data_IF_506754466122
#
_entry.id   IF_506754466122
#
_cell.length_a   1.000
_cell.length_b   1.000
_cell.length_c   1.000
_cell.angle_alpha   90.00
_cell.angle_beta   90.00
_cell.angle_gamma   90.00
#
_symmetry.space_group_name_H-M   'P 1'
#
loop_
_entity.id
_entity.type
_entity.pdbx_description
1 polymer ?
#
# COMPACT_ATOMS: atom_id res chain seq x y z
N UNK A 1 8.82 2.24 -22.25
CA UNK A 1 8.68 2.56 -20.39
C UNK A 1 9.50 1.97 -19.69
N UNK A 2 10.44 2.19 -19.18
CA UNK A 2 11.36 1.51 -18.31
C UNK A 2 10.89 0.80 -16.71
N UNK A 3 10.74 -0.61 -16.86
CA UNK A 3 9.96 -0.99 -15.78
C UNK A 3 10.51 -0.58 -14.48
N UNK A 4 12.00 0.02 -14.50
CA UNK A 4 12.12 0.49 -13.44
C UNK A 4 11.99 1.92 -12.68
N UNK A 5 10.88 2.48 -13.16
CA UNK A 5 10.41 3.50 -12.47
C UNK A 5 9.06 3.23 -11.24
N UNK A 6 8.25 2.19 -11.63
CA UNK A 6 7.24 1.90 -10.81
C UNK A 6 7.57 1.12 -9.90
N UNK A 7 8.62 0.45 -9.86
CA UNK A 7 9.11 -0.26 -8.62
C UNK A 7 9.90 0.66 -7.68
N UNK A 8 10.38 1.81 -7.75
CA UNK A 8 10.96 2.58 -7.10
C UNK A 8 10.18 3.39 -6.19
N UNK A 9 8.89 3.87 -7.13
CA UNK A 9 7.51 4.27 -6.46
C UNK A 9 7.01 3.21 -5.30
N UNK A 10 6.98 1.78 -5.55
CA UNK A 10 6.46 0.92 -4.59
C UNK A 10 6.81 0.46 -3.23
N UNK A 11 8.88 0.47 -3.61
CA UNK A 11 9.61 0.58 -2.49
C UNK A 11 9.67 1.70 -1.82
N UNK A 12 9.46 3.05 -2.12
CA UNK A 12 9.43 4.83 -1.46
C UNK A 12 8.12 4.67 -0.46
N UNK A 13 7.17 3.96 -1.38
CA UNK A 13 6.10 3.97 -0.39
C UNK A 13 5.97 3.27 0.54
N UNK A 14 6.36 1.75 0.60
CA UNK A 14 6.04 1.03 1.41
C UNK A 14 7.03 1.42 2.85
N UNK A 15 8.98 1.74 2.35
CA UNK A 15 9.41 2.52 3.15
C UNK A 15 9.21 3.72 3.96
N UNK A 16 8.36 4.70 2.98
CA UNK A 16 8.36 6.01 4.06
C UNK A 16 6.88 5.76 4.62
N UNK A 17 5.77 4.76 4.15
CA UNK A 17 4.48 4.24 4.82
C UNK A 17 4.84 3.93 5.99
N UNK A 18 6.00 2.81 6.49
CA UNK A 18 5.65 2.25 7.52
C UNK A 18 6.94 2.88 8.60
N UNK A 19 8.11 3.50 7.77
CA UNK A 19 8.84 4.31 8.89
C UNK A 19 8.34 5.43 9.60
N UNK A 20 7.78 5.92 8.97
CA UNK A 20 6.72 7.69 9.07
C UNK A 20 5.83 6.85 10.16
N UNK A 21 4.52 5.88 9.88
CA UNK A 21 4.44 5.41 11.11
C UNK A 21 4.78 4.60 12.42
N UNK A 22 5.41 4.32 12.58
CA UNK A 22 6.16 4.20 13.78
C UNK A 22 6.31 5.44 14.69
N UNK A 23 6.56 6.45 13.94
CA UNK A 23 6.89 7.60 14.53
C UNK A 23 5.40 8.12 15.20
N UNK A 24 4.22 8.15 14.54
CA UNK A 24 3.19 8.62 14.81
C UNK A 24 2.14 8.39 16.20
N UNK A 25 2.19 9.43 16.74
CA UNK A 25 1.17 9.78 18.38
C UNK A 25 0.10 9.92 18.29
N UNK A 26 -0.67 9.68 17.11
CA UNK A 26 -1.98 10.05 16.71
C UNK A 26 -2.59 9.19 15.78
N UNK A 27 -3.57 8.53 16.52
CA UNK A 27 -4.31 7.39 15.74
C UNK A 27 -4.49 7.11 14.39
N UNK A 28 -4.94 8.41 13.87
CA UNK A 28 -5.90 9.04 12.66
C UNK A 28 -4.38 8.97 11.60
N UNK A 29 -3.74 9.19 12.22
CA UNK A 29 -2.26 9.83 11.26
C UNK A 29 -1.46 8.44 10.95
N UNK A 30 -1.38 7.56 12.17
CA UNK A 30 -0.77 6.11 11.96
C UNK A 30 -1.76 5.61 10.93
N UNK A 31 -2.75 5.60 11.49
CA UNK A 31 -4.38 4.48 10.13
C UNK A 31 -3.72 5.21 8.95
N UNK A 32 -3.54 6.74 8.37
CA UNK A 32 -3.19 6.86 7.35
C UNK A 32 -1.72 6.77 6.55
N UNK A 33 -0.43 6.67 7.26
CA UNK A 33 0.56 6.28 7.19
C UNK A 33 0.58 4.69 6.59
N UNK A 34 -0.01 3.81 7.89
CA UNK A 34 -0.58 2.68 6.97
C UNK A 34 -0.73 2.39 5.83
N UNK A 35 -2.37 3.51 5.80
CA UNK A 35 -2.57 2.64 4.52
C UNK A 35 -1.68 3.77 3.06
N UNK A 36 -0.90 4.66 2.91
CA UNK A 36 -0.33 4.66 2.25
C UNK A 36 1.06 3.30 2.03
N UNK A 37 1.61 2.85 3.11
CA UNK A 37 2.44 1.92 2.90
C UNK A 37 1.70 0.92 2.62
N UNK A 38 0.33 0.35 2.78
CA UNK A 38 -0.25 -0.34 2.11
C UNK A 38 -0.80 -0.50 0.08
N UNK A 39 -0.86 0.56 0.15
CA UNK A 39 -0.67 0.97 -1.48
C UNK A 39 0.30 0.22 -1.61
N UNK A 40 1.72 0.77 -1.61
CA UNK A 40 3.00 0.52 -1.83
C UNK A 40 2.75 -1.50 -2.45
N UNK A 41 1.80 -1.95 -1.47
CA UNK A 41 1.63 -3.51 -1.91
C UNK A 41 1.37 -4.00 -2.93
N UNK A 42 0.03 -2.82 -3.46
CA UNK A 42 -0.72 -3.20 -4.78
C UNK A 42 0.19 -2.44 -5.78
N UNK A 43 0.84 -1.29 -5.80
CA UNK A 43 1.75 -1.15 -6.56
C UNK A 43 2.67 -2.14 -7.13
N UNK A 44 3.60 -2.79 -5.87
CA UNK A 44 4.14 -4.39 -6.70
C UNK A 44 3.33 -5.34 -7.04
N UNK A 45 2.45 -5.76 -6.86
CA UNK A 45 1.44 -6.43 -7.82
C UNK A 45 1.18 -6.07 -8.90
N UNK A 46 1.30 -4.53 -9.60
CA UNK A 46 1.06 -4.46 -10.63
C UNK A 46 2.44 -4.42 -11.39
N UNK A 47 3.22 -3.92 -10.48
CA UNK A 47 4.71 -3.68 -11.07
C UNK A 47 5.56 -5.28 -11.51
N UNK A 48 4.80 -6.38 -10.41
CA UNK A 48 5.15 -7.80 -11.52
C UNK A 48 4.59 -8.02 -12.97
N UNK A 49 4.11 -7.14 -13.64
CA UNK A 49 3.55 -7.32 -15.15
C UNK A 49 2.92 -8.61 -15.42
N UNK A 50 2.46 -9.85 -14.27
CA UNK A 50 2.45 -10.86 -14.64
C UNK A 50 0.51 -10.97 -14.71
N UNK A 51 0.00 -11.85 -15.16
CA UNK A 51 -1.34 -12.25 -14.76
C UNK A 51 -1.52 -12.68 -13.39
N UNK A 52 -0.92 -13.30 -12.38
CA UNK A 52 -0.77 -13.46 -11.26
C UNK A 52 -0.92 -12.17 -10.21
N UNK A 53 0.45 -11.51 -10.75
CA UNK A 53 0.23 -10.07 -10.04
C UNK A 53 -1.11 -8.87 -10.14
N UNK A 54 -1.26 -8.96 -11.27
CA UNK A 54 -2.49 -8.07 -11.25
C UNK A 54 -3.51 -8.71 -10.22
N UNK A 55 -3.72 -10.28 -10.12
CA UNK A 55 -5.17 -10.70 -9.63
C UNK A 55 -4.58 -10.39 -8.25
N UNK A 56 -3.54 -10.45 -8.27
CA UNK A 56 -2.91 -10.63 -6.26
C UNK A 56 -3.35 -9.30 -6.24
N UNK A 57 -3.27 -7.67 -7.08
CA UNK A 57 -3.25 -6.16 -6.73
C UNK A 57 -5.05 -6.04 -6.47
N UNK A 58 -5.56 -6.79 -7.61
CA UNK A 58 -6.81 -6.56 -7.16
C UNK A 58 -7.68 -7.53 -5.72
N UNK A 59 -6.99 -7.74 -5.51
CA UNK A 59 -7.75 -9.03 -4.43
C UNK A 59 -7.00 -8.49 -3.39
N UNK A 60 -6.23 -7.94 -3.26
CA UNK A 60 -5.54 -7.15 -2.04
C UNK A 60 -6.36 -5.77 -1.56
N UNK A 61 -6.38 -5.49 -2.76
CA UNK A 61 -7.29 -3.71 -2.70
C UNK A 61 -8.60 -3.89 -2.07
N UNK A 62 -9.32 -5.14 -2.65
CA UNK A 62 -10.65 -5.40 -2.34
C UNK A 62 -10.49 -5.88 -0.95
N UNK A 63 -10.03 -6.80 -0.38
CA UNK A 63 -9.79 -7.04 1.26
C UNK A 63 -9.71 -5.52 2.05
N UNK A 64 -8.22 -4.61 1.44
CA UNK A 64 -7.98 -3.63 2.26
C UNK A 64 -8.70 -2.49 2.00
N UNK A 65 -9.98 -2.41 1.12
CA UNK A 65 -10.88 -1.23 1.46
C UNK A 65 -11.89 -2.14 2.45
N UNK A 66 -12.45 -2.77 2.67
CA UNK A 66 -13.05 -4.17 3.88
C UNK A 66 -12.60 -3.12 5.00
N UNK A 67 -10.85 -3.48 5.45
CA UNK A 67 -10.47 -3.17 6.70
C UNK A 67 -10.48 -1.83 6.81
N UNK A 68 -10.01 -1.10 5.45
CA UNK A 68 -9.87 0.85 5.85
C UNK A 68 -11.31 1.22 6.19
N UNK A 69 -12.00 0.55 6.06
CA UNK A 69 -13.56 1.26 6.12
C UNK A 69 -14.27 0.80 7.78
N UNK A 70 -13.72 -0.28 7.99
CA UNK A 70 -13.20 -1.18 9.62
C UNK A 70 -13.02 -0.16 10.57
N UNK A 71 -11.46 0.45 9.56
CA UNK A 71 -10.28 0.89 10.79
C UNK A 71 -10.91 2.90 10.74
N UNK A 72 -11.28 3.31 9.80
CA UNK A 72 -11.78 4.88 9.68
C UNK A 72 -13.33 5.33 9.94
N UNK A 73 -14.22 3.84 10.03
CA UNK A 73 -15.63 3.81 10.10
C UNK A 73 -16.33 4.21 11.26
N UNK A 74 -15.15 4.20 12.42
CA UNK A 74 -15.11 4.11 13.78
C UNK A 74 -14.83 5.26 14.68
#
# INVERSE_FOLDING_TARGET
MSASKPLRLAVLTLVVGNVVAIVQTNLKRLLAYSTIANVGFIVLGFVAGTPSGYTAALYYTLVYVLVALGSFGV
#
